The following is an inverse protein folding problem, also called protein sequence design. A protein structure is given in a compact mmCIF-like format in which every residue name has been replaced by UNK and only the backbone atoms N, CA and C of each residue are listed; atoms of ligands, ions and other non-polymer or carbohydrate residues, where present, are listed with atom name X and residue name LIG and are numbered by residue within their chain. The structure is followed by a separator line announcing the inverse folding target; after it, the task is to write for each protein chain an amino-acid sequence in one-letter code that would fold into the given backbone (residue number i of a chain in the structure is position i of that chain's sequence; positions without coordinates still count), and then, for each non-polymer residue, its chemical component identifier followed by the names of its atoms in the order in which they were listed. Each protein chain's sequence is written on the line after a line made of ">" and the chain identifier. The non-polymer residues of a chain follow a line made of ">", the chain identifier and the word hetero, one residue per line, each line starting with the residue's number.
data_IF_673307964096
#
_entry.id   IF_673307964096
#
_cell.length_a   1.000
_cell.length_b   1.000
_cell.length_c   1.000
_cell.angle_alpha   90.00
_cell.angle_beta   90.00
_cell.angle_gamma   90.00
#
_symmetry.space_group_name_H-M   'P 1'
#
loop_
_entity.id
_entity.type
_entity.pdbx_description
1 polymer ?
#
# COMPACT_ATOMS: atom_id res chain seq x y z
N UNK A 1 -0.47 -20.76 0.33
CA UNK A 1 0.04 -19.97 1.05
C UNK A 1 -0.91 -18.83 1.61
N UNK A 2 -2.30 -19.37 1.70
CA UNK A 2 -3.59 -18.26 0.98
C UNK A 2 -4.29 -18.14 2.43
N UNK A 3 -3.91 -18.18 3.92
CA UNK A 3 -4.93 -19.02 4.70
C UNK A 3 -4.78 -17.39 5.73
N UNK A 4 -3.72 -16.07 5.28
CA UNK A 4 -3.94 -15.43 5.77
C UNK A 4 -5.30 -13.90 5.44
N UNK A 5 -5.57 -14.17 4.23
CA UNK A 5 -5.89 -13.41 3.57
C UNK A 5 -7.43 -13.33 3.88
N UNK A 6 -7.98 -14.57 4.04
CA UNK A 6 -9.43 -15.13 4.92
C UNK A 6 -9.26 -14.46 6.74
N UNK A 7 -8.22 -14.82 6.68
CA UNK A 7 -7.82 -14.70 8.12
C UNK A 7 -7.93 -12.53 8.66
N UNK A 8 -7.38 -11.75 7.57
CA UNK A 8 -7.34 -10.79 7.65
C UNK A 8 -9.25 -9.97 7.60
N UNK A 9 -9.83 -10.64 6.34
CA UNK A 9 -10.91 -10.24 6.11
C UNK A 9 -11.95 -10.60 6.85
N UNK A 10 -11.63 -11.73 7.93
CA UNK A 10 -12.22 -11.91 9.13
C UNK A 10 -12.12 -10.83 10.17
N UNK A 11 -10.98 -10.86 10.30
CA UNK A 11 -10.77 -9.91 11.20
C UNK A 11 -11.41 -8.07 11.32
N UNK A 12 -11.43 -7.87 9.93
CA UNK A 12 -12.26 -6.96 9.76
C UNK A 12 -13.57 -6.74 10.09
N UNK A 13 -14.36 -7.78 9.92
CA UNK A 13 -15.93 -7.96 9.91
C UNK A 13 -15.97 -8.16 11.61
N UNK A 14 -14.97 -8.94 12.37
CA UNK A 14 -15.01 -9.05 13.90
C UNK A 14 -14.73 -7.31 14.67
N UNK A 15 -13.80 -6.83 13.87
CA UNK A 15 -13.61 -5.79 14.04
C UNK A 15 -15.13 -4.56 13.94
N UNK A 16 -15.72 -4.42 13.23
CA UNK A 16 -16.53 -3.83 12.79
C UNK A 16 -17.95 -4.17 13.86
N UNK A 17 -17.90 -5.88 13.97
CA UNK A 17 -19.22 -5.76 14.91
C UNK A 17 -18.57 -5.33 16.61
N UNK A 18 -17.76 -5.64 16.92
CA UNK A 18 -17.28 -5.43 17.88
C UNK A 18 -17.66 -3.53 17.96
N UNK A 19 -17.04 -2.84 16.92
CA UNK A 19 -16.91 -1.44 17.06
C UNK A 19 -18.95 -1.01 17.17
N UNK A 20 -19.63 -1.65 16.44
CA UNK A 20 -21.42 -1.26 16.50
C UNK A 20 -21.77 -2.01 17.86
N UNK A 21 -21.17 -3.06 18.56
CA UNK A 21 -21.54 -3.03 19.95
C UNK A 21 -21.31 -2.17 21.09
N UNK A 22 -19.74 -2.17 21.14
CA UNK A 22 -19.40 -0.78 21.61
C UNK A 22 -20.48 0.57 21.66
N UNK A 23 -20.27 0.91 20.33
CA UNK A 23 -21.11 2.52 20.09
C UNK A 23 -23.10 1.83 20.55
N UNK A 24 -23.51 1.39 20.82
CA UNK A 24 -24.60 0.32 20.75
C UNK A 24 -24.83 0.38 22.61
N UNK A 25 -23.86 -0.50 23.22
CA UNK A 25 -23.22 -0.55 24.78
C UNK A 25 -23.26 0.81 25.31
N UNK A 26 -22.31 1.74 24.74
CA UNK A 26 -21.90 3.04 25.16
C UNK A 26 -23.27 3.77 25.37
N UNK A 27 -24.46 4.29 23.99
CA UNK A 27 -25.24 4.67 24.00
C UNK A 27 -26.35 4.35 24.92
N UNK A 28 -26.60 2.65 25.00
CA UNK A 28 -27.80 2.20 25.98
C UNK A 28 -27.07 2.50 27.34
N UNK A 29 -25.72 2.50 27.93
CA UNK A 29 -25.53 2.59 28.96
C UNK A 29 -25.76 4.46 29.43
N UNK A 30 -25.80 4.97 28.51
CA UNK A 30 -25.93 6.62 28.89
C UNK A 30 -27.48 7.04 28.87
N UNK A 31 -28.04 6.22 28.51
CA UNK A 31 -29.39 6.41 28.38
C UNK A 31 -29.89 5.83 29.45
N UNK A 32 -29.49 4.39 30.00
CA UNK A 32 -30.31 4.20 31.43
C UNK A 32 -29.59 5.50 32.12
N UNK A 33 -28.04 6.09 32.74
CA UNK A 33 -28.39 7.00 33.57
C UNK A 33 -28.49 8.36 33.24
N UNK A 34 -29.14 8.64 32.05
CA UNK A 34 -30.19 9.94 32.14
C UNK A 34 -31.44 9.72 32.26
N UNK A 35 -32.32 8.57 32.87
CA UNK A 35 -33.39 8.06 32.68
C UNK A 35 -33.53 7.28 34.48
N UNK A 36 -32.07 7.21 34.88
CA UNK A 36 -32.22 6.55 36.37
C UNK A 36 -33.34 7.21 37.11
N UNK A 37 -34.65 6.70 38.01
CA UNK A 37 -35.25 7.77 38.52
C UNK A 37 -34.52 8.33 40.01
N UNK A 38 -34.50 9.24 39.78
CA UNK A 38 -33.96 10.31 41.01
C UNK A 38 -34.78 10.08 42.52
N UNK A 39 -34.63 9.19 43.35
CA UNK A 39 -34.81 8.79 44.49
C UNK A 39 -34.79 10.18 45.34
N UNK A 40 -35.77 10.65 46.20
CA UNK A 40 -35.84 11.78 46.73
C UNK A 40 -34.62 11.51 48.19
N UNK A 41 -33.98 10.51 47.92
CA UNK A 41 -32.84 10.16 48.94
C UNK A 41 -31.44 10.28 48.21
N UNK A 42 -31.44 10.91 47.23
CA UNK A 42 -30.23 10.99 46.59
C UNK A 42 -29.01 11.88 47.40
N UNK A 43 -27.92 11.25 47.52
CA UNK A 43 -27.16 11.71 48.18
C UNK A 43 -26.19 12.51 46.85
N UNK A 44 -25.14 14.45 47.59
CA UNK A 44 -24.29 14.34 46.50
C UNK A 44 -23.63 13.44 46.03
N UNK A 45 -23.34 12.60 46.58
CA UNK A 45 -22.15 11.50 45.83
C UNK A 45 -22.84 10.57 44.74
N UNK A 46 -24.15 10.28 44.88
CA UNK A 46 -25.13 9.88 43.82
C UNK A 46 -24.90 10.41 42.91
N UNK A 47 -25.02 11.48 42.73
CA UNK A 47 -25.26 13.04 41.54
C UNK A 47 -23.81 12.65 41.10
N UNK A 48 -22.80 13.41 41.77
CA UNK A 48 -21.88 13.14 41.04
C UNK A 48 -21.20 11.69 40.54
N UNK A 49 -21.34 10.75 41.05
CA UNK A 49 -21.15 9.17 40.60
C UNK A 49 -22.16 9.37 38.88
N UNK A 50 -23.09 9.65 38.84
CA UNK A 50 -23.98 9.84 37.94
C UNK A 50 -23.24 10.99 36.73
N UNK A 51 -23.20 12.17 36.98
CA UNK A 51 -22.39 12.89 36.23
C UNK A 51 -20.80 12.00 35.64
N UNK A 52 -20.70 11.74 36.59
CA UNK A 52 -18.80 11.22 36.30
C UNK A 52 -19.47 10.09 34.88
N UNK A 53 -20.34 8.78 35.68
CA UNK A 53 -20.56 7.88 34.78
C UNK A 53 -20.91 8.41 33.40
N UNK A 54 -21.94 9.41 33.14
CA UNK A 54 -22.41 10.56 31.93
C UNK A 54 -21.36 10.30 30.92
N UNK A 55 -19.98 11.24 31.57
CA UNK A 55 -19.01 11.71 30.62
C UNK A 55 -18.43 10.57 30.36
N UNK A 56 -18.30 9.25 31.20
CA UNK A 56 -16.89 8.44 30.94
C UNK A 56 -18.04 7.19 29.43
N UNK A 57 -19.25 7.18 30.09
CA UNK A 57 -20.46 6.65 28.66
C UNK A 57 -19.69 7.73 27.59
N UNK A 58 -20.26 9.13 27.58
CA UNK A 58 -19.88 10.07 26.43
C UNK A 58 -18.43 9.85 25.71
N UNK A 59 -17.17 9.84 26.30
CA UNK A 59 -16.05 9.67 25.96
C UNK A 59 -16.17 8.27 25.26
N UNK A 60 -16.42 7.58 25.85
CA UNK A 60 -16.37 5.81 24.85
C UNK A 60 -16.92 5.62 23.62
N UNK A 61 -18.56 7.02 23.78
CA UNK A 61 -18.98 6.56 22.63
C UNK A 61 -18.38 7.64 21.53
N UNK A 62 -18.08 8.85 22.11
CA UNK A 62 -16.79 9.28 21.03
C UNK A 62 -15.55 8.41 20.68
N UNK A 63 -14.78 7.83 20.78
CA UNK A 63 -13.97 7.07 20.86
C UNK A 63 -14.51 6.00 20.07
N UNK A 64 -15.06 4.83 20.35
CA UNK A 64 -15.82 3.99 19.47
C UNK A 64 -16.36 4.56 17.73
N UNK A 65 -16.95 5.61 17.93
CA UNK A 65 -17.08 6.44 16.51
C UNK A 65 -15.62 6.93 16.08
N UNK A 66 -14.56 7.37 16.38
CA UNK A 66 -13.41 7.35 16.32
C UNK A 66 -12.49 6.49 15.22
N UNK A 67 -13.35 5.15 15.96
CA UNK A 67 -12.44 3.49 15.94
C UNK A 67 -13.38 3.38 14.30
N UNK A 68 -14.42 3.70 14.52
CA UNK A 68 -15.51 3.51 13.28
C UNK A 68 -15.05 3.83 12.20
N UNK A 69 -14.34 5.12 12.49
CA UNK A 69 -13.89 6.23 11.32
C UNK A 69 -12.75 5.93 10.98
N UNK A 70 -11.89 5.45 11.83
CA UNK A 70 -10.41 4.67 11.72
C UNK A 70 -10.69 3.41 10.14
N UNK A 71 -11.53 3.19 11.00
CA UNK A 71 -11.83 1.22 9.85
C UNK A 71 -12.24 1.48 8.93
N UNK A 72 -12.80 2.43 8.49
CA UNK A 72 -13.59 3.01 7.43
C UNK A 72 -12.64 3.49 6.37
N UNK A 73 -11.62 4.19 7.06
CA UNK A 73 -9.87 4.70 6.48
C UNK A 73 -9.34 3.56 5.69
N UNK A 74 -8.65 2.94 6.39
CA UNK A 74 -8.01 1.34 6.57
C UNK A 74 -8.97 0.64 5.52
N UNK A 75 -10.46 0.77 5.35
CA UNK A 75 -10.74 0.11 3.83
C UNK A 75 -10.49 0.89 3.26
N UNK A 76 -10.51 2.06 2.94
CA UNK A 76 -10.42 3.48 1.70
C UNK A 76 -8.92 2.76 1.21
N UNK A 77 -8.14 2.78 2.35
CA UNK A 77 -6.48 2.01 1.74
C UNK A 77 -6.21 1.33 0.99
N UNK A 78 -7.42 0.34 1.79
CA UNK A 78 -7.15 -1.30 1.25
C UNK A 78 -7.95 -0.95 -0.30
N UNK A 79 -8.25 -0.30 -0.61
CA UNK A 79 -8.78 0.32 -1.71
C UNK A 79 -8.15 0.85 -3.15
N UNK A 80 -7.60 1.65 -2.42
CA UNK A 80 -6.72 2.72 -3.29
C UNK A 80 -5.12 1.73 -3.31
N UNK A 81 -4.99 0.87 -2.13
CA UNK A 81 -3.61 0.38 -2.69
C UNK A 81 -3.97 -0.79 -3.60
N UNK A 82 -5.23 -1.68 -3.29
CA UNK A 82 -5.70 -2.90 -3.93
C UNK A 82 -5.56 -3.76 -2.42
N UNK A 83 -5.88 -5.06 -3.30
CA UNK A 83 -5.39 -6.42 -2.31
C UNK A 83 -4.15 -6.11 -1.90
N UNK A 84 -4.12 -6.45 -0.33
CA UNK A 84 -2.92 -7.00 0.02
C UNK A 84 -1.71 -7.82 -0.71
N UNK A 85 -1.17 -7.81 -1.66
CA UNK A 85 -0.11 -8.33 -2.50
C UNK A 85 1.03 -8.30 -1.47
N UNK A 86 1.56 -9.35 -0.91
CA UNK A 86 2.94 -9.01 -0.02
C UNK A 86 4.19 -8.73 -0.99
N UNK A 87 4.72 -7.76 -0.17
CA UNK A 87 5.89 -6.99 -0.96
C UNK A 87 6.69 -8.12 -1.42
N UNK A 88 6.64 -7.95 -3.09
CA UNK A 88 7.09 -9.47 -3.84
C UNK A 88 5.96 -10.30 -4.56
N UNK A 89 5.22 -10.20 -4.28
CA UNK A 89 3.69 -11.04 -4.60
C UNK A 89 3.08 -9.92 -5.87
N UNK A 90 3.83 -10.09 -7.16
CA UNK A 90 3.18 -9.82 -8.46
C UNK A 90 3.76 -8.52 -8.38
N UNK A 91 4.34 -7.97 -7.78
CA UNK A 91 5.48 -6.79 -7.93
C UNK A 91 6.84 -6.94 -8.81
N UNK A 92 7.19 -8.32 -8.81
CA UNK A 92 7.83 -9.09 -10.11
C UNK A 92 7.00 -8.82 -11.82
N UNK A 93 5.80 -9.34 -11.47
CA UNK A 93 4.60 -9.30 -12.76
C UNK A 93 4.57 -8.01 -13.38
N UNK A 94 4.13 -7.16 -12.17
CA UNK A 94 4.15 -6.07 -12.56
C UNK A 94 5.29 -5.13 -13.19
N UNK A 95 6.32 -5.61 -12.57
CA UNK A 95 7.27 -4.37 -13.38
C UNK A 95 7.83 -5.61 -14.24
N UNK A 96 7.65 -6.43 -14.59
CA UNK A 96 7.85 -7.43 -16.03
C UNK A 96 7.04 -6.85 -17.39
N UNK A 97 5.73 -6.72 -16.08
CA UNK A 97 4.93 -5.84 -17.48
C UNK A 97 5.39 -4.58 -17.80
N UNK A 98 5.82 -3.81 -17.17
CA UNK A 98 6.18 -2.05 -17.57
C UNK A 98 7.22 -2.58 -18.29
N UNK A 99 8.28 -3.15 -18.01
CA UNK A 99 9.23 -3.16 -19.02
C UNK A 99 9.09 -3.78 -20.33
N UNK A 100 8.13 -4.26 -20.00
CA UNK A 100 7.84 -5.16 -21.52
C UNK A 100 6.67 -3.89 -21.98
N UNK A 101 5.82 -3.21 -21.64
CA UNK A 101 5.15 -2.27 -22.09
C UNK A 101 6.80 -0.73 -22.28
N UNK A 102 7.43 -0.61 -21.99
CA UNK A 102 8.80 0.20 -22.10
C UNK A 102 9.40 -0.38 -23.36
N UNK A 103 9.71 -1.23 -23.27
CA UNK A 103 10.74 -1.82 -24.24
C UNK A 103 9.62 -1.92 -25.82
N UNK A 104 8.30 -1.70 -26.07
CA UNK A 104 7.72 -1.48 -27.10
C UNK A 104 7.51 -0.11 -27.03
N UNK A 105 6.97 1.00 -26.30
CA UNK A 105 7.25 2.23 -26.55
C UNK A 105 8.44 2.69 -27.22
N UNK A 106 9.67 2.66 -26.21
CA UNK A 106 11.03 2.75 -26.94
C UNK A 106 11.34 2.28 -28.12
N UNK A 107 10.87 0.89 -28.68
CA UNK A 107 11.06 0.81 -29.98
C UNK A 107 10.13 1.52 -31.28
N UNK A 108 9.20 1.62 -30.57
CA UNK A 108 7.95 2.19 -31.93
C UNK A 108 8.49 3.81 -31.58
N UNK A 109 9.31 4.62 -30.77
CA UNK A 109 10.42 6.02 -30.59
C UNK A 109 11.15 6.24 -31.24
N UNK A 110 12.09 4.80 -31.62
CA UNK A 110 13.12 4.15 -32.14
C UNK A 110 12.86 4.12 -33.81
N UNK A 111 12.04 3.76 -34.02
CA UNK A 111 11.22 3.65 -35.28
C UNK A 111 11.07 5.06 -36.13
N UNK A 112 9.88 6.01 -35.35
CA UNK A 112 10.22 7.66 -35.64
C UNK A 112 11.10 8.13 -35.74
N UNK A 113 12.11 8.18 -34.73
CA UNK A 113 13.44 9.01 -34.54
C UNK A 113 14.12 8.34 -36.43
N UNK A 114 13.91 7.12 -36.69
CA UNK A 114 14.76 6.26 -37.38
C UNK A 114 14.01 6.80 -39.20
N UNK A 115 12.59 7.29 -38.84
CA UNK A 115 11.97 7.77 -40.46
C UNK A 115 11.91 9.21 -40.26
N UNK A 116 12.38 9.78 -39.35
CA UNK A 116 12.65 11.25 -39.07
C UNK A 116 13.90 11.75 -39.97
N UNK A 117 15.08 10.59 -39.15
CA UNK A 117 16.14 11.02 -39.59
C UNK A 117 16.50 10.53 -41.13
N UNK A 118 15.82 9.86 -41.81
CA UNK A 118 15.59 8.84 -43.24
C UNK A 118 14.80 10.33 -44.28
N UNK A 119 13.49 10.71 -43.55
CA UNK A 119 13.20 12.06 -44.38
C UNK A 119 14.08 13.44 -44.27
N UNK A 120 14.85 13.72 -43.26
CA UNK A 120 15.73 14.67 -43.21
C UNK A 120 16.93 14.76 -44.37
N UNK A 121 17.68 13.00 -44.12
CA UNK A 121 18.87 12.60 -45.25
C UNK A 121 18.15 12.84 -46.53
N UNK A 122 16.80 12.70 -47.20
CA UNK A 122 16.20 12.37 -48.63
C UNK A 122 15.91 13.98 -48.67
N UNK A 123 15.31 14.88 -47.90
CA UNK A 123 14.87 16.32 -47.99
C UNK A 123 16.26 16.83 -48.36
N UNK A 124 17.63 16.47 -47.78
CA UNK A 124 19.02 16.93 -48.19
C UNK A 124 19.90 17.13 -48.84
N UNK A 125 19.21 16.11 -49.84
CA UNK A 125 20.36 15.94 -51.25
C UNK A 125 20.80 14.69 -51.32
N UNK A 126 20.41 13.56 -50.35
CA UNK A 126 20.12 12.27 -51.14
C UNK A 126 21.40 11.36 -51.30
N UNK A 127 22.45 11.38 -50.52
CA UNK A 127 23.61 10.97 -50.55
C UNK A 127 24.50 10.52 -49.64
N UNK A 128 23.42 10.47 -48.41
CA UNK A 128 24.32 10.31 -46.76
C UNK A 128 23.78 8.86 -46.58
N UNK A 129 24.42 7.90 -46.09
CA UNK A 129 23.73 6.82 -45.06
C UNK A 129 24.14 7.60 -43.74
N UNK A 130 22.83 7.51 -42.89
CA UNK A 130 22.87 7.80 -41.26
C UNK A 130 23.96 6.28 -40.95
N UNK A 131 25.08 6.76 -40.01
CA UNK A 131 25.78 5.33 -39.02
C UNK A 131 26.16 6.22 -38.21
N UNK A 132 25.19 5.52 -36.84
CA UNK A 132 25.40 5.64 -35.53
C UNK A 132 26.57 5.67 -35.30
N UNK A 133 27.53 6.40 -34.80
CA UNK A 133 28.80 5.95 -33.96
C UNK A 133 28.46 4.86 -32.55
N UNK A 134 28.19 3.47 -32.72
CA UNK A 134 28.52 2.76 -31.72
C UNK A 134 29.34 3.31 -30.36
N UNK A 135 28.75 4.42 -29.27
CA UNK A 135 28.96 4.68 -28.04
C UNK A 135 29.50 3.16 -27.30
N UNK A 136 30.40 3.18 -26.90
CA UNK A 136 31.16 2.79 -25.87
C UNK A 136 30.52 1.68 -24.81
N UNK A 137 30.84 0.64 -25.13
CA UNK A 137 30.84 -0.09 -24.02
C UNK A 137 32.37 -0.35 -23.59
N UNK A 138 32.61 -0.11 -22.23
CA UNK A 138 33.48 -0.25 -21.46
C UNK A 138 33.65 0.14 -20.37
N UNK A 139 33.28 0.04 -19.36
CA UNK A 139 33.74 0.27 -17.92
C UNK A 139 33.13 -0.95 -17.25
N UNK A 140 34.11 -1.92 -17.36
CA UNK A 140 35.09 -2.21 -15.89
C UNK A 140 34.36 -1.82 -14.73
N UNK A 141 33.33 -3.01 -14.61
CA UNK A 141 33.22 -3.24 -12.64
C UNK A 141 34.64 -3.75 -12.54
N UNK A 142 35.12 -3.67 -11.34
CA UNK A 142 36.56 -4.42 -10.90
C UNK A 142 35.79 -5.91 -10.48
N UNK A 143 36.46 -6.93 -11.09
CA UNK A 143 36.49 -7.93 -10.11
C UNK A 143 38.02 -8.63 -9.79
N UNK A 144 38.17 -8.63 -8.66
CA UNK A 144 39.36 -8.73 -7.78
C UNK A 144 40.09 -10.22 -7.84
N UNK A 145 41.40 -10.39 -7.97
CA UNK A 145 42.18 -11.71 -8.39
C UNK A 145 42.17 -12.40 -7.01
N UNK A 146 41.52 -13.60 -7.41
CA UNK A 146 41.28 -14.85 -6.65
C UNK A 146 42.20 -15.65 -7.53
N UNK A 147 43.81 -16.21 -6.88
CA UNK A 147 44.53 -16.61 -7.10
C UNK A 147 44.09 -18.06 -8.01
N UNK A 148 44.03 -18.73 -8.87
CA UNK A 148 44.32 -19.73 -9.03
C UNK A 148 45.08 -20.41 -9.77
N UNK A 149 46.22 -21.30 -10.02
CA UNK A 149 47.43 -21.59 -10.53
C UNK A 149 48.18 -22.42 -9.88
N UNK A 150 48.38 -23.75 -10.13
CA UNK A 150 48.08 -24.86 -11.28
C UNK A 150 47.81 -26.36 -10.32
N UNK A 151 47.24 -26.75 -11.50
CA UNK A 151 46.70 -28.04 -11.62
C UNK A 151 48.31 -29.17 -12.29
N UNK A 152 48.66 -29.85 -11.17
CA UNK A 152 49.21 -31.48 -11.55
C UNK A 152 49.99 -31.33 -12.96
N UNK A 153 51.27 -32.23 -12.53
CA UNK A 153 52.24 -33.09 -13.17
C UNK A 153 52.33 -34.02 -12.63
N UNK A 154 52.93 -35.44 -12.11
CA UNK A 154 53.66 -36.52 -12.12
C UNK A 154 55.25 -36.69 -12.13
N UNK A 155 55.70 -36.84 -11.46
CA UNK A 155 56.36 -38.12 -10.98
C UNK A 155 56.50 -39.10 -9.70
#
# INVERSE_FOLDING_TARGET
>A
MDRDQGAATTNLLDRENRIIADVLSHFRDLVVLATEPIDNTASAGQAAYSSMAMEIETKGLIRSTEDLLQLTRLLRELWIIGPLRKPGEGEQEAEARIDVEVGEVVGLLNRLREQSRQRLVSEGGGHGKYVAAAGESKNQGAAVPREQGLSQTQQ
#
